data_IF_058501919357
#
_entry.id   IF_058501919357
#
_cell.length_a   1.000
_cell.length_b   1.000
_cell.length_c   1.000
_cell.angle_alpha   90.00
_cell.angle_beta   90.00
_cell.angle_gamma   90.00
#
_symmetry.space_group_name_H-M   'P 1'
#
loop_
_entity.id
_entity.type
_entity.pdbx_description
1 polymer ?
#
# COMPACT_ATOMS: atom_id res chain seq x y z
N UNK A 1 -3.50 -1.98 -9.88
CA UNK A 1 -2.53 -3.57 -8.74
C UNK A 1 -2.39 -3.03 -7.34
N UNK A 2 -2.52 -3.92 -6.70
CA UNK A 2 -2.67 -3.59 -5.18
C UNK A 2 -1.27 -4.90 -5.09
N UNK A 3 -0.87 -4.33 -3.63
CA UNK A 3 0.04 -5.81 -2.84
C UNK A 3 -0.72 -5.95 -1.70
N UNK A 4 -0.67 -7.53 -1.53
CA UNK A 4 -1.13 -8.46 -0.66
C UNK A 4 -0.56 -9.31 -0.38
N UNK A 5 -0.98 -9.95 1.28
CA UNK A 5 -0.74 -11.29 1.28
C UNK A 5 -0.95 -12.31 0.59
N UNK A 6 -0.07 -13.68 1.14
CA UNK A 6 -0.57 -15.11 0.63
C UNK A 6 -1.91 -15.25 0.59
N UNK A 7 -2.59 -15.57 -0.36
CA UNK A 7 -3.89 -15.54 -0.41
C UNK A 7 -4.88 -16.21 0.72
N UNK A 8 -4.08 -17.16 1.04
CA UNK A 8 -5.01 -18.01 1.68
C UNK A 8 -4.37 -18.30 3.10
N UNK A 9 -5.26 -18.65 4.02
CA UNK A 9 -4.88 -19.11 5.43
C UNK A 9 -4.51 -20.34 5.33
N UNK A 10 -2.94 -20.82 5.81
CA UNK A 10 -2.80 -22.14 6.11
C UNK A 10 -3.72 -23.25 6.94
N UNK A 11 -3.78 -24.02 6.17
CA UNK A 11 -5.15 -24.81 6.49
C UNK A 11 -4.67 -25.51 8.03
N UNK A 12 -6.28 -25.31 8.62
CA UNK A 12 -5.99 -25.71 10.35
C UNK A 12 -5.76 -24.47 11.18
N UNK A 13 -5.27 -23.13 10.86
CA UNK A 13 -5.36 -22.02 11.69
C UNK A 13 -6.57 -21.66 11.58
N UNK A 14 -7.15 -20.89 12.64
CA UNK A 14 -8.40 -20.28 12.93
C UNK A 14 -7.95 -18.92 11.45
N UNK A 15 -9.42 -18.27 11.59
CA UNK A 15 -9.31 -16.52 11.25
C UNK A 15 -8.43 -15.68 12.15
N UNK A 16 -8.48 -15.99 12.93
CA UNK A 16 -7.93 -14.48 14.22
C UNK A 16 -6.99 -15.44 14.88
N UNK A 17 -6.17 -16.61 14.44
CA UNK A 17 -4.73 -17.44 14.54
C UNK A 17 -4.21 -16.81 13.42
N UNK A 18 -4.54 -16.78 11.94
CA UNK A 18 -3.99 -16.18 11.48
C UNK A 18 -4.09 -14.71 10.75
N UNK A 19 -5.17 -13.81 11.25
CA UNK A 19 -4.57 -12.18 11.67
C UNK A 19 -3.72 -12.05 13.04
N UNK A 20 -3.57 -12.62 13.75
CA UNK A 20 -2.82 -12.56 14.94
C UNK A 20 -1.24 -12.31 14.09
N UNK A 21 -1.16 -13.58 13.83
CA UNK A 21 0.26 -13.92 13.06
C UNK A 21 0.70 -13.17 12.18
N UNK A 22 -0.23 -12.48 11.19
CA UNK A 22 -0.02 -11.52 10.09
C UNK A 22 0.71 -9.92 10.74
N UNK A 23 -0.22 -9.58 12.00
CA UNK A 23 -0.21 -8.67 12.56
C UNK A 23 1.41 -8.10 13.25
N UNK A 24 2.00 -7.42 12.64
CA UNK A 24 3.64 -7.21 13.41
C UNK A 24 4.77 -8.33 12.55
N UNK A 25 4.12 -9.28 11.95
CA UNK A 25 5.06 -10.47 11.42
C UNK A 25 4.96 -9.58 9.66
N UNK A 26 5.92 -10.27 8.95
CA UNK A 26 6.16 -10.81 7.68
C UNK A 26 5.38 -11.67 6.59
N UNK A 27 5.20 -11.89 5.45
CA UNK A 27 5.27 -12.84 4.76
C UNK A 27 5.46 -12.55 3.57
N UNK A 28 5.53 -13.54 2.43
CA UNK A 28 5.34 -13.06 0.84
C UNK A 28 4.78 -12.29 0.27
N UNK A 29 4.94 -11.16 0.11
CA UNK A 29 3.89 -9.89 -0.73
C UNK A 29 4.21 -10.50 -2.47
N UNK A 30 2.74 -10.16 -2.85
CA UNK A 30 2.62 -10.32 -4.57
C UNK A 30 1.63 -9.39 -4.92
N UNK A 31 2.20 -9.04 -6.44
CA UNK A 31 1.62 -7.77 -7.56
C UNK A 31 0.05 -8.50 -7.70
N UNK A 32 -1.17 -8.31 -7.59
CA UNK A 32 -2.55 -8.25 -7.96
C UNK A 32 -2.98 -7.22 -9.30
N UNK A 33 -3.36 -7.81 -10.04
CA UNK A 33 -4.02 -6.94 -11.02
C UNK A 33 -5.24 -6.61 -10.43
N UNK A 34 -5.57 -5.40 -10.24
CA UNK A 34 -7.34 -5.05 -9.42
C UNK A 34 -8.27 -4.55 -10.48
N UNK A 35 -7.82 -4.59 -12.01
CA UNK A 35 -8.77 -3.96 -13.05
C UNK A 35 -9.96 -4.05 -13.04
N UNK A 36 -10.56 -5.32 -12.35
CA UNK A 36 -11.73 -5.51 -11.99
C UNK A 36 -12.86 -4.92 -11.12
N UNK A 37 -11.85 -3.81 -10.54
CA UNK A 37 -12.52 -2.97 -9.39
C UNK A 37 -12.67 -2.01 -9.86
N UNK A 38 -13.74 -1.25 -9.22
CA UNK A 38 -14.29 0.20 -9.34
C UNK A 38 -13.78 0.95 -8.11
N UNK A 39 -12.77 1.75 -8.72
CA UNK A 39 -12.31 2.81 -7.29
C UNK A 39 -13.50 3.65 -6.21
N UNK A 40 -13.70 3.78 -5.51
CA UNK A 40 -14.62 4.55 -4.55
C UNK A 40 -14.00 5.88 -4.54
N UNK A 41 -13.07 6.48 -4.57
CA UNK A 41 -12.39 7.56 -5.50
C UNK A 41 -11.11 7.34 -5.98
N UNK A 42 -10.87 8.65 -6.73
CA UNK A 42 -9.70 8.77 -7.69
C UNK A 42 -9.27 10.19 -7.37
N UNK A 43 -8.09 9.96 -7.23
CA UNK A 43 -7.12 11.75 -7.26
C UNK A 43 -6.34 11.74 -8.25
N UNK A 44 -6.16 12.98 -9.46
CA UNK A 44 -5.24 12.46 -10.07
C UNK A 44 -4.15 13.84 -9.96
N UNK A 45 -3.00 13.13 -10.12
CA UNK A 45 -1.48 14.47 -9.26
C UNK A 45 -1.16 14.51 -10.87
N UNK A 46 -1.13 15.81 -11.74
CA UNK A 46 -0.52 15.82 -12.68
C UNK A 46 1.14 15.63 -11.99
N UNK A 47 1.91 15.22 -12.84
CA UNK A 47 3.56 15.25 -12.94
C UNK A 47 4.46 14.98 -14.25
N UNK A 48 5.71 15.21 -14.27
CA UNK A 48 6.69 15.40 -15.73
C UNK A 48 6.69 14.10 -15.72
N UNK A 49 7.05 13.82 -17.23
CA UNK A 49 7.28 12.50 -17.58
C UNK A 49 7.94 11.76 -16.94
N UNK A 50 9.58 13.08 -16.41
CA UNK A 50 10.45 11.77 -16.02
C UNK A 50 10.00 11.78 -14.36
N UNK A 51 9.35 12.54 -13.65
CA UNK A 51 8.32 11.85 -12.23
C UNK A 51 8.37 10.83 -13.08
N UNK A 52 6.91 10.36 -13.88
CA UNK A 52 6.64 9.28 -13.87
C UNK A 52 7.36 8.16 -14.40
N UNK A 53 8.33 8.73 -15.38
CA UNK A 53 9.37 7.33 -15.28
C UNK A 53 9.59 6.55 -14.38
N UNK A 54 10.56 7.92 -13.16
CA UNK A 54 10.60 7.22 -12.19
C UNK A 54 9.94 6.49 -11.34
N UNK A 55 8.74 6.65 -11.24
CA UNK A 55 7.65 5.84 -10.68
C UNK A 55 7.07 4.63 -11.46
N UNK A 56 7.26 4.58 -12.77
CA UNK A 56 7.70 2.87 -13.54
C UNK A 56 8.48 2.15 -12.79
N UNK A 57 9.93 2.82 -12.89
CA UNK A 57 10.85 2.28 -12.76
C UNK A 57 10.46 2.14 -11.18
N UNK A 58 10.47 1.89 -10.17
CA UNK A 58 10.21 1.65 -8.84
C UNK A 58 8.80 0.58 -8.78
N UNK A 59 8.01 1.02 -9.31
CA UNK A 59 6.91 -0.23 -9.59
C UNK A 59 7.28 -1.77 -10.11
N UNK A 60 8.70 -1.41 -11.63
CA UNK A 60 9.17 -2.50 -11.80
C UNK A 60 10.20 -3.00 -11.23
N UNK A 61 10.62 -2.55 -10.04
CA UNK A 61 11.65 -3.16 -9.09
C UNK A 61 11.23 -3.66 -8.26
N UNK A 62 9.98 -2.79 -7.60
CA UNK A 62 9.16 -3.25 -6.73
C UNK A 62 8.86 -5.14 -6.97
N UNK A 63 7.94 -5.52 -8.36
CA UNK A 63 7.48 -6.18 -8.64
C UNK A 63 8.32 -7.77 -9.05
N UNK A 64 10.25 -7.05 -8.96
CA UNK A 64 10.94 -8.21 -8.95
C UNK A 64 11.66 -8.47 -7.70
N UNK A 65 11.59 -7.38 -6.64
CA UNK A 65 12.07 -7.38 -5.47
C UNK A 65 10.87 -6.66 -4.16
N UNK A 66 9.92 -7.50 -4.53
CA UNK A 66 9.16 -7.20 -3.26
C UNK A 66 8.84 -7.45 -2.18
N UNK A 67 9.18 -6.27 -1.11
CA UNK A 67 8.93 -6.41 0.38
C UNK A 67 8.69 -7.40 1.44
N UNK A 68 8.30 -7.81 2.43
CA UNK A 68 7.62 -8.48 2.56
C UNK A 68 6.22 -8.12 3.44
N UNK A 69 5.45 -8.07 3.04
CA UNK A 69 4.22 -8.32 3.61
C UNK A 69 3.77 -8.41 5.45
N UNK A 70 3.20 -7.01 5.53
CA UNK A 70 2.77 -7.06 6.74
C UNK A 70 1.63 -6.19 7.34
N UNK A 71 0.79 -6.36 7.81
CA UNK A 71 -0.71 -6.06 8.15
C UNK A 71 -0.49 -4.63 8.86
N UNK A 72 0.12 -4.38 9.56
CA UNK A 72 0.64 -3.32 10.21
C UNK A 72 1.99 -2.66 9.75
N UNK A 73 2.72 -3.17 9.92
CA UNK A 73 4.45 -2.63 9.23
C UNK A 73 4.47 -2.33 7.62
N UNK A 74 3.97 -3.08 6.97
CA UNK A 74 4.15 -2.65 5.80
C UNK A 74 2.89 -3.30 4.35
N UNK A 75 2.26 -2.51 4.33
CA UNK A 75 0.85 -3.21 3.96
C UNK A 75 0.74 -2.08 2.42
N UNK A 76 -0.42 -2.29 1.34
CA UNK A 76 -0.96 -1.58 0.14
C UNK A 76 -0.81 -0.41 0.22
N UNK A 77 -1.32 0.43 1.42
CA UNK A 77 -0.87 1.62 1.42
C UNK A 77 0.49 2.35 1.74
N UNK A 78 1.64 1.47 2.70
CA UNK A 78 2.74 1.84 2.44
C UNK A 78 3.54 1.94 0.97
N UNK A 79 3.29 0.43 0.72
CA UNK A 79 3.49 0.72 -1.38
C UNK A 79 2.66 1.33 -2.45
N UNK A 80 2.08 2.21 -2.07
CA UNK A 80 0.75 3.09 -2.69
C UNK A 80 1.79 4.44 -2.28
N UNK A 81 2.23 4.80 -0.86
CA UNK A 81 3.20 5.70 -0.93
C UNK A 81 4.75 6.10 -1.19
N UNK A 82 4.80 4.73 -1.00
CA UNK A 82 6.08 5.01 -1.90
C UNK A 82 6.23 4.62 -3.18
N UNK A 83 5.30 4.42 -3.70
CA UNK A 83 5.26 4.43 -5.62
C UNK A 83 5.16 6.12 -5.67
N UNK A 84 3.99 6.66 -5.16
CA UNK A 84 3.94 8.54 -4.95
C UNK A 84 4.98 8.69 -4.99
N UNK A 85 5.92 8.72 -3.88
CA UNK A 85 7.17 9.14 -3.74
C UNK A 85 8.29 9.14 -4.69
N UNK A 86 8.54 8.11 -5.14
CA UNK A 86 9.03 7.52 -6.25
C UNK A 86 8.63 8.58 -7.81
N UNK A 87 7.45 9.21 -7.78
CA UNK A 87 6.75 9.90 -8.26
C UNK A 87 6.51 11.39 -7.71
N UNK A 88 7.53 11.89 -7.00
CA UNK A 88 7.92 12.99 -6.49
C UNK A 88 6.64 13.73 -5.85
N UNK A 89 5.87 12.89 -5.02
CA UNK A 89 4.78 13.22 -4.41
C UNK A 89 5.12 12.74 -3.23
N UNK A 90 4.57 13.48 -2.09
CA UNK A 90 4.70 13.23 -0.81
C UNK A 90 3.10 13.47 -0.17
N UNK A 91 3.02 11.88 0.17
CA UNK A 91 1.74 11.61 0.96
C UNK A 91 1.75 11.35 2.36
N UNK A 92 0.94 12.29 3.36
CA UNK A 92 1.17 11.87 4.57
C UNK A 92 0.43 10.84 4.82
N UNK A 93 1.17 10.34 6.32
CA UNK A 93 1.11 8.67 6.90
C UNK A 93 0.39 8.79 7.84
N UNK A 94 -0.76 8.11 7.85
CA UNK A 94 -1.83 8.32 8.93
C UNK A 94 -1.94 7.05 9.52
N UNK A 95 -1.76 7.27 10.33
CA UNK A 95 -1.33 5.33 11.47
C UNK A 95 -3.02 5.27 12.21
N UNK A 96 -3.62 4.49 12.01
CA UNK A 96 -4.87 4.41 12.75
C UNK A 96 -4.62 2.71 13.51
N UNK A 97 -5.99 2.42 14.39
CA UNK A 97 -5.49 1.50 15.18
C UNK A 97 -6.38 0.41 14.20
N UNK A 98 -6.31 -1.15 14.33
CA UNK A 98 -6.69 -1.95 13.98
C UNK A 98 -7.75 -2.97 14.05
N UNK A 99 -7.90 -2.55 15.29
CA UNK A 99 -8.33 -3.62 16.53
C UNK A 99 -7.30 -4.54 16.74
N UNK A 100 -6.50 -5.15 16.30
CA UNK A 100 -5.45 -5.95 16.94
C UNK A 100 -4.01 -5.56 16.87
N UNK A 101 -3.75 -3.99 16.68
CA UNK A 101 -2.60 -3.34 16.04
C UNK A 101 -2.81 -1.98 15.32
N UNK A 102 -1.88 -1.60 15.45
CA UNK A 102 -2.20 -0.13 14.41
C UNK A 102 -1.14 -0.01 13.11
N UNK A 103 -1.61 0.57 11.78
CA UNK A 103 -0.78 0.39 10.86
C UNK A 103 -1.90 1.91 9.79
N UNK A 104 -0.91 1.72 8.55
CA UNK A 104 -1.81 2.48 7.82
C UNK A 104 -2.83 1.85 7.03
N UNK A 105 -4.00 2.34 7.05
CA UNK A 105 -5.16 1.46 5.80
C UNK A 105 -6.03 2.87 4.95
N UNK A 106 -6.88 1.84 3.91
CA UNK A 106 -6.79 2.27 2.97
C UNK A 106 -8.07 3.79 2.98
N UNK A 107 -9.22 4.09 4.20
CA UNK A 107 -9.67 4.79 4.82
C UNK A 107 -9.28 6.07 5.20
N UNK A 108 -8.07 5.91 5.83
CA UNK A 108 -7.04 7.54 6.19
C UNK A 108 -6.09 7.92 5.21
N UNK A 109 -5.78 6.89 4.15
CA UNK A 109 -5.23 7.27 2.99
C UNK A 109 -6.26 8.00 2.16
N UNK A 110 -7.29 7.54 1.89
CA UNK A 110 -8.02 8.20 1.32
C UNK A 110 -8.55 9.17 1.49
N UNK A 111 -8.51 9.64 2.85
CA UNK A 111 -9.07 10.96 3.55
C UNK A 111 -8.04 11.57 3.25
N UNK A 112 -6.78 11.51 3.73
CA UNK A 112 -5.70 12.45 3.46
C UNK A 112 -5.53 13.03 2.00
N UNK A 113 -5.76 12.15 1.22
CA UNK A 113 -5.83 12.38 -0.38
C UNK A 113 -6.73 13.46 -0.75
N UNK A 114 -8.01 13.22 -0.10
CA UNK A 114 -8.99 14.05 0.07
C UNK A 114 -9.13 15.42 0.41
N UNK A 115 -8.31 15.08 1.74
CA UNK A 115 -7.97 16.50 2.31
C UNK A 115 -6.95 17.49 1.73
N UNK A 116 -6.18 16.95 0.92
CA UNK A 116 -5.02 17.49 0.34
C UNK A 116 -3.69 17.53 1.29
N UNK A 117 -3.63 16.37 1.67
CA UNK A 117 -2.90 16.15 2.97
C UNK A 117 -1.42 15.51 1.97
N UNK A 118 -1.37 16.21 1.34
CA UNK A 118 0.22 15.58 -0.21
C UNK A 118 0.82 16.69 -0.78
N UNK A 119 1.94 17.28 -0.83
CA UNK A 119 2.93 17.93 -1.71
C UNK A 119 3.31 17.45 -2.92
N UNK A 120 3.99 18.21 -3.77
CA UNK A 120 4.70 17.73 -4.60
C UNK A 120 6.29 18.14 -3.70
N UNK A 121 6.95 16.81 -3.89
CA UNK A 121 8.57 17.19 -3.56
C UNK A 121 9.66 17.98 -4.19
N UNK A 122 10.44 18.62 -3.29
CA UNK A 122 11.32 19.66 -4.56
C UNK A 122 12.85 18.90 -5.05
#
# INVERSE_FOLDING_TARGET
MRCRPVPEPIKGISNSDFLNKRVGFYSDGFHVSDDAHQPDMMKMLPISKAKFLSGLEFCANFRVATPGYSLSNYNCCNATIDAAAACGVWIKRTVKGWGIGKGLNPKSLGDDLMNNNWHYMK
#
